data_IF_289302325597
#
_entry.id   IF_289302325597
#
_cell.length_a   1.000
_cell.length_b   1.000
_cell.length_c   1.000
_cell.angle_alpha   90.00
_cell.angle_beta   90.00
_cell.angle_gamma   90.00
#
_symmetry.space_group_name_H-M   'P 1'
#
loop_
_entity.id
_entity.type
_entity.pdbx_description
1 polymer ?
#
# COMPACT_ATOMS: atom_id res chain seq x y z
N UNK A 1 13.48 -24.54 27.97
CA UNK A 1 13.56 -23.33 27.04
C UNK A 1 15.10 -22.94 26.60
N UNK A 2 15.50 -24.16 25.23
CA UNK A 2 16.82 -23.80 24.67
C UNK A 2 16.70 -22.36 24.07
N UNK A 3 18.14 -21.99 23.65
CA UNK A 3 18.43 -20.67 23.08
C UNK A 3 17.66 -20.32 22.05
N UNK A 4 17.44 -21.68 21.00
CA UNK A 4 16.90 -20.96 19.86
C UNK A 4 14.84 -21.13 20.19
N UNK A 5 14.44 -21.34 20.68
CA UNK A 5 13.02 -21.16 21.63
C UNK A 5 12.99 -19.87 21.73
N UNK A 6 13.94 -19.28 22.64
CA UNK A 6 14.17 -17.97 23.31
C UNK A 6 14.51 -16.93 22.17
N UNK A 7 15.00 -17.47 20.92
CA UNK A 7 15.02 -15.97 20.21
C UNK A 7 13.47 -16.41 19.04
N UNK A 8 13.08 -17.31 19.00
CA UNK A 8 12.07 -16.99 18.10
C UNK A 8 10.63 -16.37 18.48
N UNK A 9 10.59 -16.36 19.97
CA UNK A 9 9.86 -15.75 20.68
C UNK A 9 10.05 -14.46 20.50
N UNK A 10 11.27 -14.22 20.39
CA UNK A 10 11.85 -12.72 20.48
C UNK A 10 11.78 -12.16 18.85
N UNK A 11 11.69 -12.77 18.12
CA UNK A 11 11.44 -12.36 16.47
C UNK A 11 9.79 -12.37 16.59
N UNK A 12 9.13 -13.40 17.16
CA UNK A 12 7.50 -13.17 16.72
C UNK A 12 6.97 -11.95 17.82
N UNK A 13 7.78 -11.43 18.65
CA UNK A 13 7.11 -10.59 19.33
C UNK A 13 7.92 -9.12 18.87
N UNK A 14 8.73 -8.65 18.17
CA UNK A 14 9.33 -7.72 17.26
C UNK A 14 8.28 -7.74 16.37
N UNK A 15 8.20 -8.69 15.61
CA UNK A 15 7.02 -8.75 14.24
C UNK A 15 5.76 -7.95 14.41
N UNK A 16 5.14 -8.96 15.91
CA UNK A 16 4.02 -8.05 16.37
C UNK A 16 3.72 -6.71 16.79
N UNK A 17 5.33 -6.26 17.44
CA UNK A 17 5.23 -4.83 18.23
C UNK A 17 5.01 -4.05 16.48
N UNK A 18 5.87 -4.21 15.69
CA UNK A 18 6.07 -3.70 14.51
C UNK A 18 4.95 -3.54 13.37
N UNK A 19 4.00 -4.40 13.59
CA UNK A 19 3.23 -4.65 12.40
C UNK A 19 1.60 -4.35 12.98
N UNK A 20 0.99 -5.15 14.12
CA UNK A 20 0.03 -5.24 14.62
C UNK A 20 -0.77 -3.78 14.81
N UNK A 21 -0.10 -3.03 15.56
CA UNK A 21 -0.92 -1.38 15.77
C UNK A 21 -1.57 -1.07 14.27
N UNK A 22 -0.74 -1.13 13.02
CA UNK A 22 -0.53 -0.10 11.97
C UNK A 22 -2.12 -1.45 11.61
N UNK A 23 -1.94 -2.61 11.11
CA UNK A 23 -3.11 -3.27 10.70
C UNK A 23 -4.52 -3.49 11.45
N UNK A 24 -4.13 -3.41 12.80
CA UNK A 24 -5.33 -3.27 13.77
C UNK A 24 -6.06 -1.94 13.21
N UNK A 25 -5.32 -0.77 13.21
CA UNK A 25 -6.17 0.14 13.35
C UNK A 25 -6.79 0.24 12.02
N UNK A 26 -5.89 0.05 10.85
CA UNK A 26 -6.47 0.20 9.23
C UNK A 26 -7.47 -0.94 8.92
N UNK A 27 -7.76 -1.92 10.12
CA UNK A 27 -8.54 -2.70 9.76
C UNK A 27 -9.79 -2.45 10.56
N UNK A 28 -9.94 -1.53 11.86
CA UNK A 28 -11.07 -1.06 12.44
C UNK A 28 -11.31 0.30 11.42
N UNK A 29 -10.94 1.13 10.94
CA UNK A 29 -11.11 2.34 9.94
C UNK A 29 -11.80 1.41 8.54
N UNK A 30 -11.25 0.02 8.13
CA UNK A 30 -12.32 -0.54 7.20
C UNK A 30 -13.55 -1.10 7.59
N UNK A 31 -13.82 -1.11 8.88
CA UNK A 31 -14.88 -1.59 9.42
C UNK A 31 -15.55 -0.30 9.39
N UNK A 32 -14.90 0.59 10.38
CA UNK A 32 -16.03 1.81 10.21
C UNK A 32 -16.57 2.57 8.88
N UNK A 33 -15.39 2.21 7.96
CA UNK A 33 -16.38 2.32 6.52
C UNK A 33 -17.20 1.42 5.82
N UNK A 34 -17.09 0.16 6.29
CA UNK A 34 -18.37 -0.93 5.92
C UNK A 34 -18.92 -1.70 7.12
N UNK A 35 -19.59 -0.96 7.71
CA UNK A 35 -20.30 -1.91 9.46
C UNK A 35 -20.87 -2.75 8.76
N UNK A 36 -21.52 -2.80 7.94
CA UNK A 36 -22.64 -4.16 7.34
C UNK A 36 -21.75 -5.10 6.64
N UNK A 37 -20.79 -5.07 5.98
CA UNK A 37 -20.08 -6.16 5.34
C UNK A 37 -19.43 -7.24 6.41
N UNK A 38 -19.77 -8.43 6.07
CA UNK A 38 -19.29 -9.39 6.70
C UNK A 38 -17.73 -9.87 7.28
N UNK A 39 -17.38 -9.62 8.39
CA UNK A 39 -16.42 -9.25 9.21
C UNK A 39 -14.97 -10.51 8.03
N UNK A 40 -15.71 -11.38 8.01
CA UNK A 40 -14.38 -12.22 6.83
C UNK A 40 -14.11 -11.79 5.74
N UNK A 41 -15.02 -11.17 4.72
CA UNK A 41 -14.72 -10.25 3.51
C UNK A 41 -14.18 -8.91 3.59
N UNK A 42 -14.46 -8.45 4.91
CA UNK A 42 -13.92 -7.51 5.05
C UNK A 42 -12.24 -7.73 5.91
N UNK A 43 -12.14 -8.95 6.73
CA UNK A 43 -10.77 -9.28 6.88
C UNK A 43 -9.57 -9.50 5.32
N UNK A 44 -10.38 -10.29 4.56
CA UNK A 44 -10.39 -10.77 3.38
C UNK A 44 -9.80 -9.77 2.35
N UNK A 45 -10.45 -8.72 2.61
CA UNK A 45 -10.30 -7.63 1.19
C UNK A 45 -9.47 -6.69 1.77
N UNK A 46 -9.47 -6.55 3.37
CA UNK A 46 -8.06 -5.61 3.97
C UNK A 46 -6.38 -6.55 3.71
N UNK A 47 -6.42 -7.69 3.35
CA UNK A 47 -5.62 -8.69 3.55
C UNK A 47 -5.25 -8.31 2.09
N UNK A 48 -5.96 -8.80 1.20
CA UNK A 48 -6.00 -8.69 -0.51
C UNK A 48 -5.51 -7.29 -1.01
N UNK A 49 -5.79 -5.89 -0.36
CA UNK A 49 -5.01 -4.81 -0.66
C UNK A 49 -3.44 -4.38 -0.09
N UNK A 50 -3.66 -5.31 0.36
CA UNK A 50 -1.84 -5.07 1.35
C UNK A 50 -0.69 -5.97 -0.28
N UNK A 51 -1.52 -7.04 -0.39
CA UNK A 51 -1.12 -8.11 -1.27
C UNK A 51 -0.90 -7.26 -2.67
N UNK A 52 -1.88 -7.04 -3.23
CA UNK A 52 -2.31 -6.17 -4.20
C UNK A 52 -0.89 -4.80 -4.49
N UNK A 53 -1.14 -4.33 -3.79
CA UNK A 53 0.03 -2.68 -3.22
C UNK A 53 1.49 -4.11 -3.49
N UNK A 54 1.88 -4.15 -2.84
CA UNK A 54 3.25 -5.41 -2.54
C UNK A 54 3.77 -5.99 -3.91
N UNK A 55 2.76 -6.53 -4.80
CA UNK A 55 2.83 -7.41 -5.94
C UNK A 55 2.76 -6.54 -7.34
N UNK A 56 1.90 -5.11 -7.21
CA UNK A 56 2.04 -4.33 -8.78
C UNK A 56 3.66 -3.65 -7.65
N UNK A 57 4.17 -2.95 -6.82
CA UNK A 57 4.93 -2.69 -6.67
C UNK A 57 6.44 -3.45 -7.14
N UNK A 58 6.23 -4.85 -6.95
CA UNK A 58 7.32 -5.69 -7.33
C UNK A 58 7.04 -6.39 -8.88
N UNK A 59 6.35 -5.67 -9.28
CA UNK A 59 5.62 -5.97 -11.13
C UNK A 59 6.56 -5.00 -11.46
N UNK A 60 6.59 -3.82 -11.11
CA UNK A 60 6.98 -2.39 -11.16
C UNK A 60 8.61 -2.76 -11.49
N UNK A 61 9.46 -3.19 -10.52
CA UNK A 61 10.68 -3.64 -10.41
C UNK A 61 11.33 -4.80 -11.12
N UNK A 62 10.32 -5.35 -11.81
CA UNK A 62 10.48 -6.49 -12.76
C UNK A 62 9.91 -6.23 -13.99
N UNK A 63 9.36 -5.24 -14.81
CA UNK A 63 8.95 -4.80 -15.72
C UNK A 63 10.28 -4.21 -16.34
N UNK A 64 10.29 -4.95 -17.85
CA UNK A 64 11.65 -4.10 -18.33
C UNK A 64 11.67 -2.21 -18.59
N UNK A 65 12.69 -1.92 -18.24
CA UNK A 65 13.11 -0.50 -18.20
C UNK A 65 13.85 -0.19 -19.94
N UNK A 66 13.47 -0.83 -20.50
CA UNK A 66 13.98 -0.27 -21.60
C UNK A 66 12.75 0.03 -22.99
N UNK A 67 13.00 0.26 -23.83
CA UNK A 67 11.70 1.23 -25.04
C UNK A 67 10.69 1.65 -24.61
N UNK A 68 9.72 0.88 -25.01
CA UNK A 68 8.43 1.67 -24.69
C UNK A 68 7.58 1.76 -23.22
N UNK A 69 8.57 0.54 -22.18
CA UNK A 69 8.25 -0.20 -21.08
C UNK A 69 8.96 1.11 -20.61
N UNK A 70 10.06 1.56 -20.34
CA UNK A 70 10.89 2.64 -19.90
C UNK A 70 9.66 3.67 -19.65
N UNK A 71 9.25 4.27 -20.45
CA UNK A 71 7.84 5.61 -20.24
C UNK A 71 6.39 4.86 -19.75
N UNK A 72 6.12 3.83 -19.76
CA UNK A 72 4.94 3.51 -18.83
C UNK A 72 5.48 2.96 -17.44
N UNK A 73 6.73 2.65 -17.00
CA UNK A 73 7.15 2.51 -15.98
C UNK A 73 7.56 3.61 -15.08
N UNK A 74 6.64 4.94 -15.11
CA UNK A 74 6.78 5.91 -14.23
C UNK A 74 7.81 5.49 -12.95
N UNK A 75 7.49 4.38 -12.59
CA UNK A 75 7.83 4.13 -10.78
C UNK A 75 9.63 4.15 -11.11
N UNK A 76 10.29 3.16 -12.15
CA UNK A 76 11.51 3.00 -12.41
C UNK A 76 12.55 4.30 -13.42
N UNK A 77 11.56 4.93 -13.97
CA UNK A 77 11.82 6.15 -14.91
C UNK A 77 11.76 7.35 -13.98
N UNK A 78 11.16 7.73 -13.31
CA UNK A 78 11.49 9.02 -12.66
C UNK A 78 11.55 8.55 -10.99
N UNK A 79 11.17 8.03 -10.28
CA UNK A 79 11.24 7.46 -8.68
C UNK A 79 12.40 7.09 -8.53
N UNK A 80 12.63 5.88 -8.83
CA UNK A 80 14.12 5.08 -8.97
C UNK A 80 15.35 5.77 -9.42
N UNK A 81 14.75 7.00 -10.24
CA UNK A 81 15.97 7.52 -11.55
C UNK A 81 16.67 8.30 -10.48
N UNK A 82 18.69 8.18 -10.56
CA UNK A 82 19.20 9.20 -9.99
C UNK A 82 19.37 10.09 -10.61
N UNK A 83 19.01 10.04 -11.81
CA UNK A 83 18.87 11.16 -12.70
C UNK A 83 17.58 12.32 -12.54
N UNK A 84 17.81 13.14 -12.13
CA UNK A 84 15.97 13.95 -11.60
C UNK A 84 16.11 14.75 -12.77
N UNK A 85 15.43 14.47 -13.46
CA UNK A 85 14.97 15.07 -14.58
C UNK A 85 13.63 16.46 -14.48
N UNK A 86 13.03 16.32 -13.42
CA UNK A 86 11.79 16.95 -13.10
C UNK A 86 12.22 17.56 -11.44
N UNK A 87 11.35 18.83 -11.86
CA UNK A 87 11.02 19.42 -10.15
C UNK A 87 10.56 18.39 -9.38
N UNK A 88 11.06 18.67 -8.53
CA UNK A 88 10.38 17.70 -7.27
C UNK A 88 9.26 17.46 -7.00
N UNK A 89 8.62 18.48 -7.14
CA UNK A 89 6.68 18.30 -6.77
C UNK A 89 6.32 17.63 -8.19
N UNK A 90 6.76 18.17 -9.58
CA UNK A 90 6.13 17.46 -10.17
C UNK A 90 6.05 15.48 -10.20
N UNK A 91 7.57 15.38 -9.79
CA UNK A 91 7.52 14.06 -9.55
C UNK A 91 6.68 13.24 -8.57
N UNK A 92 6.81 13.81 -7.22
CA UNK A 92 5.38 13.34 -6.35
C UNK A 92 4.37 13.51 -7.01
N UNK A 93 3.73 14.17 -7.72
CA UNK A 93 2.28 14.12 -8.32
C UNK A 93 2.23 13.09 -9.10
N UNK A 94 3.02 12.68 -10.36
CA UNK A 94 3.26 11.61 -10.92
C UNK A 94 3.21 10.32 -10.41
N UNK A 95 4.09 10.28 -9.32
CA UNK A 95 4.13 9.12 -8.05
C UNK A 95 2.81 9.15 -7.63
N UNK A 96 2.03 9.74 -7.30
CA UNK A 96 0.91 9.84 -6.42
C UNK A 96 -0.10 9.33 -7.47
N UNK A 97 -0.39 9.89 -9.00
CA UNK A 97 -1.10 9.50 -10.15
C UNK A 97 -0.79 7.97 -10.39
N UNK A 98 0.01 7.30 -10.53
CA UNK A 98 0.86 6.11 -10.66
C UNK A 98 0.81 5.37 -9.57
N UNK A 99 0.52 5.79 -8.03
CA UNK A 99 0.00 4.63 -7.42
C UNK A 99 -1.40 4.40 -7.44
N UNK A 100 -2.16 5.77 -7.27
CA UNK A 100 -3.69 5.77 -7.70
C UNK A 100 -4.61 4.84 -8.96
N UNK A 101 -3.63 4.99 -10.01
CA UNK A 101 -3.99 4.27 -11.41
C UNK A 101 -3.81 3.22 -10.95
N UNK A 102 -3.26 1.99 -9.96
CA UNK A 102 -2.85 0.62 -9.80
C UNK A 102 -4.07 0.23 -9.20
N UNK A 103 -4.74 1.43 -8.34
CA UNK A 103 -5.64 1.14 -7.43
C UNK A 103 -7.03 1.32 -8.35
N UNK A 104 -7.15 2.50 -8.97
CA UNK A 104 -8.00 2.44 -10.25
C UNK A 104 -8.32 1.19 -11.23
N UNK A 105 -7.50 0.59 -11.63
CA UNK A 105 -7.44 -0.69 -12.20
C UNK A 105 -8.29 -1.66 -11.09
N UNK A 106 -7.58 -1.96 -10.63
CA UNK A 106 -8.41 -2.75 -9.20
C UNK A 106 -9.99 -2.46 -9.26
N UNK A 107 -10.19 -1.30 -8.80
CA UNK A 107 -11.35 -0.57 -8.80
C UNK A 107 -12.43 -1.08 -10.26
N UNK A 108 -11.37 -1.35 -11.26
CA UNK A 108 -12.59 -0.95 -12.96
C UNK A 108 -12.36 -2.34 -13.24
N UNK A 109 -11.72 -3.30 -12.90
CA UNK A 109 -11.62 -4.89 -12.81
C UNK A 109 -13.04 -5.49 -12.51
N UNK A 110 -12.99 -5.52 -10.66
CA UNK A 110 -14.09 -5.23 -10.04
C UNK A 110 -15.87 -5.00 -10.65
N UNK A 111 -15.68 -3.41 -11.62
CA UNK A 111 -16.98 -3.05 -12.18
C UNK A 111 -17.28 -3.98 -13.09
N UNK A 112 -16.12 -4.23 -14.20
CA UNK A 112 -16.32 -4.82 -15.61
C UNK A 112 -16.66 -5.99 -15.47
N UNK A 113 -15.85 -7.09 -14.12
CA UNK A 113 -16.31 -8.40 -14.64
C UNK A 113 -17.38 -8.61 -13.02
N UNK A 114 -17.80 -7.78 -12.31
CA UNK A 114 -19.10 -7.85 -11.61
C UNK A 114 -19.06 -9.21 -10.54
N UNK A 115 -17.64 -9.27 -10.07
CA UNK A 115 -16.80 -10.06 -9.03
C UNK A 115 -16.10 -9.07 -7.98
N UNK A 116 -16.67 -8.70 -7.03
CA UNK A 116 -16.45 -7.90 -6.06
C UNK A 116 -15.81 -8.28 -4.69
N UNK A 117 -14.47 -8.83 -5.28
CA UNK A 117 -13.92 -9.14 -3.57
C UNK A 117 -13.13 -8.38 -2.61
N UNK A 118 -13.14 -7.07 -2.89
CA UNK A 118 -12.77 -6.11 -1.64
C UNK A 118 -14.02 -5.12 -1.87
N UNK A 119 -14.58 -4.63 -0.77
CA UNK A 119 -15.45 -3.57 -0.88
C UNK A 119 -14.86 -1.84 -1.52
N UNK A 120 -15.63 -1.04 -1.91
CA UNK A 120 -15.19 -0.21 -2.83
C UNK A 120 -14.53 0.79 -2.16
N UNK A 121 -15.16 1.35 -0.78
CA UNK A 121 -14.71 1.83 0.24
C UNK A 121 -12.85 1.64 0.81
N UNK A 122 -12.96 0.14 0.49
CA UNK A 122 -11.57 -0.60 1.19
C UNK A 122 -10.77 -0.57 0.40
N UNK A 123 -10.76 0.00 -0.75
CA UNK A 123 -10.21 -0.02 -2.09
C UNK A 123 -9.45 1.35 -2.23
N UNK A 124 -10.80 2.43 -2.09
CA UNK A 124 -9.76 3.50 -1.66
C UNK A 124 -9.57 4.10 -0.71
N UNK A 125 -9.49 3.45 0.58
CA UNK A 125 -8.86 3.05 1.71
C UNK A 125 -7.13 2.92 1.25
N UNK A 126 -7.02 1.59 1.01
CA UNK A 126 -6.09 1.09 0.01
C UNK A 126 -5.52 1.91 -0.83
N UNK A 127 -6.20 2.83 -1.42
CA UNK A 127 -5.43 3.95 -2.48
C UNK A 127 -4.82 4.86 -1.50
N UNK A 128 -5.27 5.68 -0.58
CA UNK A 128 -4.68 6.69 -0.13
C UNK A 128 -3.51 6.12 0.84
N UNK A 129 -3.99 5.35 1.97
CA UNK A 129 -3.36 5.10 2.31
C UNK A 129 -1.85 4.34 2.03
N UNK A 130 -2.26 3.93 1.11
CA UNK A 130 -0.53 3.26 0.30
C UNK A 130 0.06 4.68 -0.32
N UNK A 131 -0.45 5.73 -1.15
CA UNK A 131 -0.32 6.74 -2.09
C UNK A 131 0.66 7.62 -0.68
N UNK A 132 -0.12 7.93 -0.02
CA UNK A 132 0.57 8.95 1.06
C UNK A 132 1.36 8.35 2.15
N UNK A 133 1.43 6.86 2.15
CA UNK A 133 2.56 6.46 3.00
C UNK A 133 3.98 6.61 2.03
N UNK A 134 3.88 6.00 0.43
CA UNK A 134 4.76 5.94 -0.25
C UNK A 134 4.88 7.65 -0.32
N UNK A 135 4.31 8.69 -0.83
CA UNK A 135 5.14 10.03 -1.08
C UNK A 135 5.13 10.76 -0.08
N UNK A 136 4.72 10.72 1.67
CA UNK A 136 4.47 11.31 2.37
C UNK A 136 5.87 11.03 3.24
N UNK A 137 5.85 9.67 3.83
CA UNK A 137 6.22 9.00 4.79
C UNK A 137 7.90 8.75 4.03
N UNK A 138 7.54 8.30 3.05
CA UNK A 138 8.75 7.33 2.06
C UNK A 138 9.46 8.42 1.39
N UNK A 139 8.79 9.12 0.23
CA UNK A 139 9.53 10.27 -1.00
C UNK A 139 9.82 11.55 -0.10
N UNK A 140 8.89 12.07 1.19
CA UNK A 140 9.08 13.51 1.65
C UNK A 140 10.02 13.33 2.94
N UNK A 141 9.83 12.83 4.17
CA UNK A 141 10.35 12.39 5.32
C UNK A 141 11.91 11.51 5.00
N UNK A 142 11.73 10.02 3.98
CA UNK A 142 11.94 9.18 4.24
C UNK A 142 12.08 8.22 5.31
N UNK A 143 12.44 6.75 4.64
CA UNK A 143 12.40 5.36 5.42
C UNK A 143 13.52 4.40 4.87
N UNK A 144 14.54 4.09 6.03
CA UNK A 144 15.82 3.34 5.80
C UNK A 144 15.20 2.36 4.76
N UNK A 145 14.45 1.69 5.08
CA UNK A 145 14.36 -0.40 4.24
C UNK A 145 13.50 0.72 2.67
N UNK A 146 12.79 1.86 2.74
CA UNK A 146 12.64 2.46 1.35
C UNK A 146 14.26 2.84 0.75
N UNK A 147 14.81 3.62 1.44
CA UNK A 147 16.18 4.31 0.69
C UNK A 147 17.36 2.81 0.36
N UNK A 148 17.14 1.78 0.82
CA UNK A 148 17.65 0.88 0.54
C UNK A 148 17.18 -0.05 -0.52
N UNK A 149 15.91 0.27 -0.70
CA UNK A 149 15.43 -0.51 -1.92
C UNK A 149 15.45 0.61 -3.49
N UNK A 150 15.79 1.64 -2.74
CA UNK A 150 16.12 2.74 -4.21
C UNK A 150 17.67 2.43 -4.00
N UNK A 151 18.35 2.09 -3.10
CA UNK A 151 19.98 1.22 -3.48
C UNK A 151 20.37 0.14 -4.43
N UNK A 152 19.06 -0.82 -3.95
CA UNK A 152 19.06 -2.13 -3.81
C UNK A 152 17.39 -2.38 -4.81
N UNK A 153 17.33 -2.38 -5.77
CA UNK A 153 15.66 -2.59 -6.29
C UNK A 153 15.48 -3.70 -6.44
N UNK A 154 15.67 -4.95 -5.71
CA UNK A 154 15.07 -5.95 -5.54
C UNK A 154 14.77 -6.35 -4.74
N UNK A 155 15.01 -5.67 -3.29
CA UNK A 155 14.59 -6.20 -1.65
C UNK A 155 13.68 -4.72 -1.28
N UNK A 156 12.76 -5.10 -0.27
CA UNK A 156 12.04 -4.06 0.29
C UNK A 156 10.41 -3.56 0.44
N UNK A 157 10.06 -4.18 -0.93
CA UNK A 157 8.75 -3.90 -1.69
C UNK A 157 7.87 -3.42 -0.94
N UNK A 158 7.41 -3.90 0.28
CA UNK A 158 6.93 -3.20 0.88
C UNK A 158 4.90 -3.62 0.91
N UNK A 159 3.93 -3.53 1.80
CA UNK A 159 4.86 -3.45 3.03
C UNK A 159 5.39 -4.89 3.99
N UNK A 160 6.33 -4.10 4.73
CA UNK A 160 7.26 -4.83 5.32
C UNK A 160 7.62 -6.54 6.19
N UNK A 161 6.11 -6.72 6.42
CA UNK A 161 5.69 -8.08 6.87
C UNK A 161 5.32 -8.96 5.65
N UNK A 162 4.81 -8.33 4.21
CA UNK A 162 5.20 -9.34 3.15
C UNK A 162 6.10 -9.37 2.21
N UNK A 163 7.52 -8.58 2.62
CA UNK A 163 8.57 -8.81 2.44
C UNK A 163 9.13 -9.91 3.46
N UNK A 164 9.02 -9.90 4.47
CA UNK A 164 9.62 -11.20 4.87
C UNK A 164 8.76 -12.52 4.91
N UNK A 165 7.25 -12.18 4.54
CA UNK A 165 6.72 -13.73 4.46
C UNK A 165 7.19 -14.36 2.58
N UNK A 166 7.59 -13.30 2.37
CA UNK A 166 8.01 -13.81 0.89
C UNK A 166 9.84 -14.06 0.67
N UNK A 167 10.57 -13.42 1.66
CA UNK A 167 12.06 -13.57 1.65
C UNK A 167 12.29 -12.00 0.42
N UNK A 168 11.91 -11.08 0.41
CA UNK A 168 12.39 -10.16 -0.13
C UNK A 168 13.04 -8.99 0.57
N UNK A 169 13.55 -9.25 1.77
CA UNK A 169 13.90 -7.88 2.64
C UNK A 169 15.26 -8.08 2.71
N UNK A 170 15.63 -6.99 2.74
CA UNK A 170 16.70 -6.68 2.44
C UNK A 170 17.96 -7.25 4.04
N UNK A 171 17.41 -7.03 5.06
CA UNK A 171 17.69 -7.86 6.19
C UNK A 171 16.91 -8.42 7.18
N UNK A 172 16.92 -9.09 8.32
CA UNK A 172 15.96 -9.47 9.01
C UNK A 172 15.46 -8.53 10.51
N UNK A 173 15.73 -7.26 10.18
CA UNK A 173 14.47 -6.14 11.07
C UNK A 173 13.49 -5.76 10.61
N UNK A 174 12.84 -5.63 11.47
CA UNK A 174 11.25 -5.10 11.02
C UNK A 174 11.25 -3.80 10.94
N UNK A 175 10.75 -3.37 9.82
CA UNK A 175 10.54 -2.16 9.97
C UNK A 175 9.01 -1.39 10.75
N UNK A 176 9.30 -0.73 11.44
CA UNK A 176 7.68 0.15 12.47
C UNK A 176 6.95 0.71 11.78
N UNK A 177 5.85 0.26 11.71
CA UNK A 177 4.63 0.70 10.20
C UNK A 177 3.84 1.65 10.82
N UNK A 178 4.02 1.92 12.14
CA UNK A 178 3.44 2.95 13.30
C UNK A 178 3.19 4.39 12.36
N UNK A 179 3.75 4.74 10.76
CA UNK A 179 3.64 5.90 10.44
C UNK A 179 1.89 5.56 9.44
N UNK A 180 1.86 4.11 9.30
CA UNK A 180 0.62 3.92 8.55
C UNK A 180 -0.72 4.22 9.37
N UNK A 181 -1.03 4.21 10.58
CA UNK A 181 -1.78 5.24 11.54
C UNK A 181 -2.26 5.97 11.21
N UNK A 182 -2.13 7.44 11.49
CA UNK A 182 -2.14 8.53 10.94
C UNK A 182 -2.67 8.51 9.45
N UNK A 183 -2.04 8.06 8.66
CA UNK A 183 -2.42 7.98 6.88
C UNK A 183 -3.61 7.40 6.65
N UNK A 184 -3.98 5.87 7.70
CA UNK A 184 -5.11 4.91 7.86
C UNK A 184 -6.24 6.21 8.24
N UNK A 185 -6.34 6.31 9.57
CA UNK A 185 -7.23 7.23 9.91
C UNK A 185 -7.91 9.04 8.74
N UNK A 186 -6.88 9.35 8.74
CA UNK A 186 -6.78 10.38 7.59
C UNK A 186 -7.39 10.31 6.56
N UNK A 187 -7.20 8.93 5.68
CA UNK A 187 -7.82 8.37 4.77
C UNK A 187 -8.69 8.45 4.82
N UNK A 188 -9.46 7.30 6.24
CA UNK A 188 -10.95 6.85 6.30
C UNK A 188 -11.78 8.67 6.53
N UNK A 189 -11.35 9.54 7.40
CA UNK A 189 -11.88 10.69 7.45
C UNK A 189 -12.18 11.08 6.39
N UNK A 190 -10.99 11.35 4.79
CA UNK A 190 -11.22 11.84 4.09
C UNK A 190 -12.34 10.79 3.05
N UNK A 191 -12.79 10.19 2.94
CA UNK A 191 -13.25 9.04 2.17
C UNK A 191 -14.74 9.01 3.13
N UNK A 192 -15.02 9.15 4.24
CA UNK A 192 -16.27 9.25 4.73
C UNK A 192 -16.91 10.75 4.78
N UNK A 193 -16.21 11.34 4.78
CA UNK A 193 -17.06 13.05 4.92
C UNK A 193 -16.97 13.64 4.02
N UNK A 194 -15.75 13.71 2.49
CA UNK A 194 -15.29 13.85 1.70
C UNK A 194 -16.18 13.83 0.12
N UNK A 195 -15.86 12.01 0.43
CA UNK A 195 -16.09 11.68 -0.83
C UNK A 195 -17.45 10.55 -0.82
N UNK A 196 -18.01 9.99 0.44
CA UNK A 196 -19.37 9.10 0.21
C UNK A 196 -20.52 10.03 0.05
N UNK A 197 -20.40 11.42 0.19
CA UNK A 197 -21.73 12.42 -0.63
C UNK A 197 -21.56 12.28 -1.97
N UNK A 198 -20.51 11.79 -2.10
CA UNK A 198 -20.75 11.76 -4.01
C UNK A 198 -20.68 10.30 -4.50
N UNK A 199 -20.30 9.23 -4.04
CA UNK A 199 -20.44 7.74 -3.74
C UNK A 199 -22.43 7.54 -3.99
N UNK A 200 -23.03 7.97 -2.64
CA UNK A 200 -24.35 8.19 -2.93
C UNK A 200 -24.72 8.89 -3.93
N UNK A 201 -24.39 9.91 -4.85
CA UNK A 201 -25.08 10.24 -5.38
C UNK A 201 -24.73 9.63 -7.02
N UNK A 202 -24.08 9.05 -7.41
CA UNK A 202 -23.17 7.90 -8.24
C UNK A 202 -24.42 6.79 -8.13
N UNK A 203 -24.61 6.16 -7.25
CA UNK A 203 -25.17 5.03 -7.59
C UNK A 203 -26.70 5.48 -7.48
N UNK A 204 -27.50 6.77 -7.10
CA UNK A 204 -28.77 6.67 -7.42
C UNK A 204 -29.37 7.08 -9.01
N UNK A 205 -28.40 6.52 -9.55
CA UNK A 205 -28.46 6.71 -10.92
C UNK A 205 -28.75 5.58 -11.37
N UNK A 206 -28.71 4.71 -11.06
CA UNK A 206 -28.63 3.17 -11.38
C UNK A 206 -29.97 2.36 -10.83
N UNK A 207 -30.67 2.90 -10.46
CA UNK A 207 -32.07 2.49 -9.97
C UNK A 207 -32.79 2.88 -10.90
#
# INVERSE_FOLDING_TARGET
>A
MGAAEAREENEIYAAMRAYSPALTVTFLCSWFLEPNTPLLQLQTGCGFIWFWAYFIHRLHHNLPSTGIFRYLNIHLSLHHSHEKELPRLLELIMETMQNAVWFGILYAIQEFTDVHLVPRSIVLLGMLVYTSVHVINYSVFGSEKHREQHAQPHVNYGPDFLDHAFGTNSDASFEDMSHFIPNSILSTALIKYCMTPYLCMLNRGKE
#
